data_IF_426365277998
#
_entry.id   IF_426365277998
#
_cell.length_a   1.000
_cell.length_b   1.000
_cell.length_c   1.000
_cell.angle_alpha   90.00
_cell.angle_beta   90.00
_cell.angle_gamma   90.00
#
_symmetry.space_group_name_H-M   'P 1'
#
loop_
_entity.id
_entity.type
_entity.pdbx_description
1 polymer ?
#
# COMPACT_ATOMS: atom_id res chain seq x y z
N UNK A 1 -10.82 -15.53 11.75
CA UNK A 1 -11.07 -15.59 9.92
C UNK A 1 -11.69 -14.55 9.87
N UNK A 2 -13.01 -14.38 10.25
CA UNK A 2 -14.27 -13.58 9.22
C UNK A 2 -13.84 -11.90 9.86
N UNK A 3 -12.81 -11.81 11.13
CA UNK A 3 -12.71 -10.44 11.80
C UNK A 3 -11.20 -10.38 11.13
N UNK A 4 -10.56 -10.64 10.74
CA UNK A 4 -9.19 -10.20 10.16
C UNK A 4 -9.22 -9.72 8.54
N UNK A 5 -10.25 -10.39 8.00
CA UNK A 5 -10.50 -9.91 6.50
C UNK A 5 -11.73 -8.59 6.20
N UNK A 6 -12.52 -8.01 7.50
CA UNK A 6 -13.40 -7.29 7.68
C UNK A 6 -12.09 -5.80 7.78
N UNK A 7 -10.74 -6.10 8.47
CA UNK A 7 -10.01 -4.88 8.62
C UNK A 7 -9.51 -4.20 7.29
N UNK A 8 -9.19 -5.80 6.54
CA UNK A 8 -8.44 -5.37 5.49
C UNK A 8 -9.61 -4.20 4.30
N UNK A 9 -10.84 -5.30 4.36
CA UNK A 9 -12.13 -5.06 3.73
C UNK A 9 -11.84 -3.43 3.54
N UNK A 10 -11.84 -3.13 4.85
CA UNK A 10 -12.55 -1.54 5.59
C UNK A 10 -11.38 -0.80 4.91
N UNK A 11 -10.25 -0.83 4.61
CA UNK A 11 -8.98 -0.40 4.52
C UNK A 11 -9.38 -0.12 2.83
N UNK A 12 -9.40 -1.24 2.08
CA UNK A 12 -9.27 -1.48 0.87
C UNK A 12 -10.87 -0.76 0.02
N UNK A 13 -11.79 -0.59 1.01
CA UNK A 13 -13.14 0.28 0.73
C UNK A 13 -12.30 2.13 1.19
N UNK A 14 -12.18 2.25 1.98
CA UNK A 14 -11.53 3.70 2.23
C UNK A 14 -10.88 4.04 1.19
N UNK A 15 -9.56 3.33 0.61
CA UNK A 15 -8.76 4.23 -0.11
C UNK A 15 -9.56 3.85 -1.67
N UNK A 16 -10.30 3.14 -1.72
CA UNK A 16 -11.16 3.00 -2.84
C UNK A 16 -12.32 4.43 -3.00
N UNK A 17 -12.82 4.33 -2.12
CA UNK A 17 -13.70 5.78 -1.45
C UNK A 17 -12.81 7.12 -1.90
N UNK A 18 -12.03 7.41 -1.56
CA UNK A 18 -10.94 8.45 -1.62
C UNK A 18 -10.50 8.73 -2.61
N UNK A 19 -9.69 7.48 -3.59
CA UNK A 19 -9.47 7.58 -5.05
C UNK A 19 -10.46 7.83 -5.77
N UNK A 20 -11.90 7.46 -5.63
CA UNK A 20 -12.88 7.44 -6.26
C UNK A 20 -13.63 9.11 -6.48
N UNK A 21 -13.56 9.52 -5.50
CA UNK A 21 -13.83 11.05 -4.73
C UNK A 21 -13.04 12.24 -4.82
N UNK A 22 -11.84 12.02 -5.37
CA UNK A 22 -10.42 12.55 -5.18
C UNK A 22 -10.52 12.82 -7.29
N UNK A 23 -9.48 14.14 -7.43
CA UNK A 23 -9.58 14.66 -8.71
C UNK A 23 -7.84 14.40 -8.14
N UNK A 24 -6.98 13.42 -8.62
CA UNK A 24 -5.38 13.31 -7.91
C UNK A 24 -4.79 13.64 -9.80
N UNK A 25 -4.27 14.43 -9.87
CA UNK A 25 -3.83 14.96 -11.21
C UNK A 25 -2.50 14.05 -11.27
N UNK A 26 -2.44 13.00 -12.29
CA UNK A 26 -1.06 11.82 -12.49
C UNK A 26 -0.58 12.67 -13.67
N UNK A 27 0.77 13.09 -13.58
CA UNK A 27 1.28 13.15 -15.02
C UNK A 27 1.21 12.07 -16.06
N UNK A 28 1.39 12.34 -17.25
CA UNK A 28 0.96 11.28 -18.67
C UNK A 28 2.29 10.48 -18.44
N UNK A 29 3.16 11.46 -18.78
CA UNK A 29 4.93 10.99 -18.88
C UNK A 29 5.13 10.03 -17.72
N UNK A 30 5.22 10.31 -16.54
CA UNK A 30 5.17 9.56 -15.11
C UNK A 30 4.30 7.93 -15.94
N UNK A 31 3.08 7.93 -15.76
CA UNK A 31 2.68 6.82 -16.61
C UNK A 31 3.30 6.07 -17.61
N UNK A 32 3.39 6.66 -18.53
CA UNK A 32 4.38 6.35 -19.79
C UNK A 32 5.41 5.74 -19.21
N UNK A 33 6.03 6.64 -18.75
CA UNK A 33 7.64 6.23 -18.36
C UNK A 33 7.29 4.28 -17.68
N UNK A 34 7.11 4.48 -16.62
CA UNK A 34 6.31 3.43 -16.01
C UNK A 34 5.91 1.93 -16.81
N UNK A 35 4.64 2.16 -17.84
CA UNK A 35 4.22 1.41 -18.63
C UNK A 35 5.38 0.95 -19.28
N UNK A 36 5.84 1.56 -20.01
CA UNK A 36 7.34 1.07 -20.96
C UNK A 36 8.07 0.18 -19.75
N UNK A 37 8.62 0.70 -19.09
CA UNK A 37 9.94 -0.47 -18.23
C UNK A 37 8.70 -1.89 -17.46
N UNK A 38 7.46 -1.79 -17.55
CA UNK A 38 6.68 -2.76 -17.16
C UNK A 38 6.58 -3.73 -18.24
N UNK A 39 6.07 -3.00 -19.33
CA UNK A 39 5.98 -3.96 -20.83
C UNK A 39 7.43 -4.56 -21.42
N UNK A 40 8.33 -3.57 -21.26
CA UNK A 40 10.04 -4.43 -21.29
C UNK A 40 10.18 -5.50 -20.52
N UNK A 41 9.96 -5.47 -19.51
CA UNK A 41 10.51 -6.39 -18.52
C UNK A 41 9.48 -7.91 -18.96
N UNK A 42 8.27 -7.75 -19.85
CA UNK A 42 7.42 -8.91 -20.28
C UNK A 42 7.77 -9.58 -21.84
N UNK A 43 8.68 -8.23 -22.49
CA UNK A 43 8.55 -8.17 -23.75
C UNK A 43 7.47 -8.19 -24.52
N UNK A 44 6.65 -7.27 -24.03
CA UNK A 44 5.46 -7.15 -24.86
C UNK A 44 5.21 -5.79 -25.07
N UNK A 45 5.87 -5.13 -25.41
CA UNK A 45 6.10 -3.01 -25.79
C UNK A 45 4.98 -3.01 -26.89
N UNK A 46 4.80 -3.87 -27.97
CA UNK A 46 3.67 -4.06 -28.90
C UNK A 46 2.23 -4.03 -28.83
N UNK A 47 2.18 -4.89 -27.90
CA UNK A 47 0.75 -4.84 -27.47
C UNK A 47 -0.10 -4.10 -26.78
N UNK A 48 -0.79 -3.91 -27.65
CA UNK A 48 -1.93 -2.20 -27.69
C UNK A 48 -3.03 -2.56 -26.67
N UNK A 49 -2.95 -3.64 -26.51
CA UNK A 49 -4.46 -4.04 -25.78
C UNK A 49 -3.90 -4.28 -24.01
N UNK A 50 -3.19 -5.28 -24.39
CA UNK A 50 -2.05 -5.12 -22.72
C UNK A 50 -1.66 -3.60 -22.44
N UNK A 51 -1.11 -3.02 -22.71
CA UNK A 51 -0.57 -1.49 -22.62
C UNK A 51 -1.74 -1.15 -22.00
N UNK A 52 -2.94 -0.83 -22.61
CA UNK A 52 -4.30 0.03 -21.85
C UNK A 52 -4.45 -0.29 -20.96
N UNK A 53 -4.48 -1.96 -20.32
CA UNK A 53 -4.88 -2.37 -19.39
C UNK A 53 -3.81 -1.75 -18.10
N UNK A 54 -2.57 -2.19 -18.59
CA UNK A 54 -1.10 -1.48 -17.89
C UNK A 54 -1.09 0.03 -17.68
N UNK A 55 -1.65 1.19 -18.29
CA UNK A 55 -1.58 2.35 -18.34
C UNK A 55 -2.58 2.55 -16.85
N UNK A 56 -3.98 2.14 -17.26
CA UNK A 56 -4.61 2.30 -16.16
C UNK A 56 -4.38 1.43 -14.67
N UNK A 57 -3.69 0.72 -14.83
CA UNK A 57 -3.26 0.08 -13.40
C UNK A 57 -2.00 0.90 -12.86
N UNK A 58 -1.21 1.41 -13.50
CA UNK A 58 0.04 2.31 -13.20
C UNK A 58 -1.02 3.51 -12.80
N UNK A 59 -1.11 4.18 -13.65
CA UNK A 59 -2.01 5.62 -13.35
C UNK A 59 -2.95 5.35 -11.90
N UNK A 60 -3.44 4.03 -11.80
CA UNK A 60 -4.32 3.61 -10.16
C UNK A 60 -3.41 4.14 -9.26
N UNK A 61 -2.29 2.95 -9.28
CA UNK A 61 -0.94 2.93 -8.49
C UNK A 61 -0.13 4.41 -8.20
N UNK A 62 0.00 4.90 -9.14
CA UNK A 62 0.63 6.33 -8.67
C UNK A 62 -0.54 7.51 -8.12
N UNK A 63 -1.53 6.92 -8.35
CA UNK A 63 -2.64 8.04 -7.79
C UNK A 63 -2.67 7.77 -6.43
N UNK A 64 -2.55 6.07 -6.05
CA UNK A 64 -2.82 5.81 -4.51
C UNK A 64 -1.33 6.32 -3.72
N UNK A 65 -0.07 6.38 -4.43
CA UNK A 65 0.97 6.80 -4.08
C UNK A 65 1.13 8.03 -3.51
N UNK A 66 0.65 9.12 -4.17
CA UNK A 66 0.26 10.11 -4.24
C UNK A 66 -0.54 10.50 -3.12
N UNK A 67 -1.87 10.37 -3.02
CA UNK A 67 -2.83 10.41 -2.20
C UNK A 67 -1.94 10.03 -0.65
N UNK A 68 -1.43 8.95 -0.88
CA UNK A 68 -0.98 8.03 0.73
C UNK A 68 0.10 9.38 1.32
N UNK A 69 0.98 9.11 0.41
CA UNK A 69 1.69 10.47 0.64
C UNK A 69 1.70 12.13 0.84
N UNK A 70 0.77 12.10 0.51
CA UNK A 70 -0.03 13.23 0.88
C UNK A 70 -0.40 13.17 2.92
N UNK A 71 -1.39 12.02 2.82
CA UNK A 71 -1.80 11.86 4.32
C UNK A 71 -0.68 11.55 5.04
N UNK A 72 0.86 10.83 4.42
CA UNK A 72 2.07 10.85 5.67
C UNK A 72 1.97 12.12 6.20
N UNK A 73 2.51 13.20 5.00
CA UNK A 73 2.58 14.75 4.94
C UNK A 73 1.84 15.19 6.44
N UNK A 74 0.39 15.05 5.90
CA UNK A 74 -0.51 16.07 6.74
C UNK A 74 -1.02 15.59 7.90
N UNK A 75 -0.57 14.40 8.38
CA UNK A 75 -0.62 13.70 9.58
C UNK A 75 0.73 13.64 9.99
N UNK A 76 1.61 13.96 9.69
CA UNK A 76 3.34 14.03 10.30
C UNK A 76 3.70 12.10 10.32
N UNK A 77 3.03 11.71 9.83
CA UNK A 77 3.34 10.03 10.00
C UNK A 77 4.78 9.46 10.19
N UNK A 78 5.25 8.71 11.09
CA UNK A 78 6.70 8.62 11.49
C UNK A 78 6.46 6.98 11.76
N UNK A 79 7.51 6.73 10.97
CA UNK A 79 7.45 4.72 11.54
C UNK A 79 9.11 4.77 12.25
N UNK A 80 8.68 3.88 13.51
CA UNK A 80 9.62 3.39 14.40
C UNK A 80 10.37 1.99 13.50
N UNK A 81 11.64 2.06 14.16
CA UNK A 81 12.05 0.65 14.45
C UNK A 81 11.44 -0.75 14.17
N UNK A 82 10.65 -0.18 15.49
CA UNK A 82 10.07 -2.09 15.43
C UNK A 82 8.84 -1.75 14.39
N UNK A 83 8.28 -1.34 13.45
CA UNK A 83 7.38 -1.14 12.89
C UNK A 83 8.27 -1.75 11.63
N UNK A 84 9.34 -1.33 11.30
CA UNK A 84 10.21 -1.45 10.30
C UNK A 84 10.66 -2.79 10.43
N UNK A 85 10.88 -3.63 11.57
CA UNK A 85 11.24 -4.69 11.51
C UNK A 85 10.14 -5.60 11.43
N UNK A 86 9.30 -5.65 12.30
CA UNK A 86 7.89 -6.52 12.11
C UNK A 86 7.56 -6.43 10.41
N UNK A 87 7.15 -5.60 9.75
CA UNK A 87 7.22 -5.38 8.25
C UNK A 87 8.14 -6.19 7.57
N UNK A 88 9.64 -6.26 7.91
CA UNK A 88 10.46 -6.58 7.37
C UNK A 88 10.77 -8.60 7.73
N UNK A 89 9.93 -8.70 8.70
CA UNK A 89 9.74 -10.08 9.07
C UNK A 89 8.79 -10.55 8.50
N UNK A 90 7.52 -9.72 8.37
CA UNK A 90 6.23 -10.38 7.36
C UNK A 90 6.82 -10.71 5.95
N UNK A 91 7.65 -9.66 5.58
CA UNK A 91 8.12 -9.55 4.14
C UNK A 91 8.91 -10.56 3.98
N UNK A 92 10.07 -10.96 4.64
CA UNK A 92 10.44 -11.97 4.24
C UNK A 92 10.59 -13.29 4.38
N UNK A 93 9.43 -13.18 4.97
CA UNK A 93 8.66 -14.86 5.26
C UNK A 93 7.39 -15.34 4.18
N UNK A 94 7.28 -13.97 3.61
CA UNK A 94 6.28 -14.31 2.07
C UNK A 94 7.95 -15.02 0.93
N UNK A 95 8.32 -14.25 0.71
CA UNK A 95 10.02 -14.01 0.03
C UNK A 95 10.67 -15.95 0.39
N UNK A 96 10.33 -16.73 1.81
CA UNK A 96 11.12 -17.90 1.85
C UNK A 96 12.69 -17.67 2.24
N UNK A 97 12.70 -16.46 3.01
CA UNK A 97 14.05 -15.69 3.30
C UNK A 97 13.90 -15.68 4.94
N UNK A 98 15.22 -15.79 5.55
CA UNK A 98 15.73 -15.13 7.14
C UNK A 98 15.64 -13.73 7.03
N UNK A 99 15.15 -12.94 7.87
CA UNK A 99 14.99 -11.36 7.58
C UNK A 99 16.35 -10.86 7.93
N UNK A 100 17.08 -11.31 8.08
CA UNK A 100 18.64 -10.91 7.95
C UNK A 100 18.50 -10.87 6.70
N UNK A 101 18.60 -11.74 6.01
CA UNK A 101 19.54 -11.67 4.95
C UNK A 101 18.62 -10.45 4.02
N UNK A 102 17.23 -10.76 3.82
CA UNK A 102 16.48 -9.94 3.48
C UNK A 102 16.55 -8.66 3.57
N UNK A 103 16.53 -8.37 4.79
CA UNK A 103 17.22 -6.54 4.88
C UNK A 103 18.43 -6.35 4.12
N UNK A 104 19.89 -6.91 4.02
CA UNK A 104 20.98 -7.28 3.50
C UNK A 104 20.76 -6.96 1.96
N UNK A 105 19.50 -7.86 1.45
CA UNK A 105 19.08 -7.47 0.30
C UNK A 105 18.76 -6.06 -0.39
N UNK A 106 18.15 -5.70 0.60
CA UNK A 106 17.51 -4.25 0.44
C UNK A 106 18.19 -3.49 0.84
N UNK A 107 19.53 -3.69 1.28
CA UNK A 107 20.35 -2.35 1.23
C UNK A 107 21.28 -2.62 0.20
N UNK A 108 21.73 -3.84 -0.12
CA UNK A 108 22.57 -3.43 -1.43
C UNK A 108 21.96 -2.92 -2.28
N UNK A 109 20.61 -2.95 -2.80
CA UNK A 109 19.67 -2.69 -3.72
C UNK A 109 19.64 -0.95 -3.69
N UNK A 110 19.75 -0.54 -2.06
CA UNK A 110 19.17 0.79 -1.92
C UNK A 110 18.10 0.80 -1.77
N UNK A 111 16.70 0.09 -1.45
CA UNK A 111 15.65 0.04 -1.47
C UNK A 111 15.10 0.47 -0.08
N UNK A 112 16.07 0.56 1.02
CA UNK A 112 15.66 0.79 2.07
C UNK A 112 14.72 2.37 2.64
N UNK A 113 15.20 3.17 1.91
CA UNK A 113 13.58 4.46 1.21
C UNK A 113 12.53 3.39 0.92
N UNK A 114 12.79 3.11 0.01
CA UNK A 114 11.57 2.91 -0.42
C UNK A 114 10.13 1.76 0.58
N UNK A 115 11.63 1.00 1.24
CA UNK A 115 10.82 0.45 2.57
C UNK A 115 9.96 1.27 3.42
N UNK A 116 10.93 2.22 4.08
CA UNK A 116 10.46 3.24 4.73
C UNK A 116 9.12 3.83 4.48
N UNK A 117 9.07 4.29 3.36
CA UNK A 117 8.37 4.99 2.20
C UNK A 117 6.66 4.09 2.29
N UNK A 118 6.38 2.98 2.25
CA UNK A 118 5.99 1.66 2.30
C UNK A 118 5.01 1.27 3.37
N UNK A 119 6.08 1.37 4.51
CA UNK A 119 5.45 1.33 6.15
C UNK A 119 4.65 2.63 6.52
N UNK A 120 5.16 3.36 6.21
CA UNK A 120 4.79 5.05 5.96
C UNK A 120 3.05 4.93 5.68
N UNK A 121 3.31 4.61 4.12
CA UNK A 121 2.11 4.32 3.42
C UNK A 121 0.56 4.06 4.17
N UNK A 122 0.97 2.36 4.64
CA UNK A 122 0.57 1.51 5.18
C UNK A 122 0.02 1.78 6.28
N UNK A 123 0.66 2.66 7.25
CA UNK A 123 0.62 3.40 8.65
C UNK A 123 -0.46 4.32 8.99
N UNK A 124 -0.25 5.34 7.60
CA UNK A 124 -0.99 6.60 7.60
C UNK A 124 -2.69 6.17 6.90
N UNK A 125 -2.79 5.01 5.97
CA UNK A 125 -4.37 4.37 5.71
C UNK A 125 -4.79 3.97 7.30
N UNK A 126 -4.01 3.42 7.92
CA UNK A 126 -4.47 2.97 9.24
C UNK A 126 -5.14 3.87 9.87
N UNK A 127 -4.04 5.10 10.31
CA UNK A 127 -4.87 6.11 10.82
C UNK A 127 -5.88 6.57 10.49
N UNK A 128 -5.90 7.37 9.17
CA UNK A 128 -7.26 7.78 8.70
C UNK A 128 -8.15 6.60 8.37
N UNK A 129 -8.28 5.46 8.60
CA UNK A 129 -9.15 4.43 8.69
C UNK A 129 -9.62 4.28 10.42
N UNK A 130 -8.88 4.79 10.97
CA UNK A 130 -9.53 4.86 12.63
C UNK A 130 -10.06 5.87 12.92
N UNK A 131 -10.58 6.84 11.91
CA UNK A 131 -11.42 8.28 12.14
C UNK A 131 -12.31 7.98 11.74
N UNK A 132 -12.52 7.08 10.82
CA UNK A 132 -14.19 6.84 10.08
C UNK A 132 -15.04 6.21 10.95
N UNK A 133 -16.09 5.79 10.56
CA UNK A 133 -17.43 4.90 10.99
C UNK A 133 -17.61 3.79 9.65
N UNK A 134 -17.06 2.72 10.56
CA UNK A 134 -16.93 1.33 9.31
C UNK A 134 -18.31 0.31 10.16
N UNK A 135 -19.56 0.02 9.10
CA UNK A 135 -20.56 -0.61 9.41
C UNK A 135 -20.78 -1.99 8.01
N UNK A 136 -21.33 -2.53 8.78
CA UNK A 136 -21.38 -4.09 7.91
C UNK A 136 -22.39 -3.55 6.79
N UNK A 137 -22.67 -4.58 5.87
CA UNK A 137 -24.46 -4.76 5.33
C UNK A 137 -25.05 -4.05 5.96
N UNK A 138 -25.54 -4.73 7.28
CA UNK A 138 -26.86 -4.64 8.10
C UNK A 138 -26.60 -3.31 8.38
N UNK A 139 -25.70 -2.53 8.56
CA UNK A 139 -25.86 -1.32 9.16
C UNK A 139 -24.50 -1.68 10.81
N UNK A 140 -24.50 -2.51 11.33
CA UNK A 140 -23.81 -2.59 12.25
C UNK A 140 -22.58 -1.88 12.66
N UNK A 141 -21.88 -1.40 13.65
CA UNK A 141 -20.91 -0.77 13.76
C UNK A 141 -19.97 -1.77 13.51
N UNK A 142 -18.46 -1.37 12.53
CA UNK A 142 -17.64 -2.53 12.99
C UNK A 142 -16.28 -1.92 13.72
N UNK A 143 -16.67 -2.31 14.83
CA UNK A 143 -14.72 -1.62 16.05
C UNK A 143 -13.75 -2.57 15.30
N UNK A 144 -12.99 -1.60 14.64
CA UNK A 144 -11.29 -2.06 14.29
C UNK A 144 -10.81 -2.57 15.01
N UNK A 145 -10.67 -1.93 16.01
CA UNK A 145 -9.33 -2.01 17.25
C UNK A 145 -9.70 -3.47 17.83
N UNK A 146 -11.22 -4.14 18.29
CA UNK A 146 -11.31 -4.80 18.98
C UNK A 146 -10.47 -6.14 17.62
N UNK A 147 -10.43 -5.49 16.53
CA UNK A 147 -9.59 -6.94 15.07
C UNK A 147 -8.22 -6.70 15.04
N UNK A 148 -7.64 -5.92 15.84
CA UNK A 148 -5.92 -6.03 16.10
C UNK A 148 -5.58 -7.33 16.45
N UNK A 149 -4.74 -7.85 15.93
CA UNK A 149 -3.61 -8.56 16.68
C UNK A 149 -3.33 -8.67 18.25
N UNK A 150 -4.31 -9.13 19.05
CA UNK A 150 -3.60 -8.65 20.42
C UNK A 150 -1.82 -9.11 20.65
N UNK A 151 -1.06 -8.38 20.24
CA UNK A 151 0.51 -8.64 21.04
C UNK A 151 -0.14 -9.09 22.68
N UNK A 152 0.07 -10.25 22.50
CA UNK A 152 0.47 -10.96 24.38
C UNK A 152 1.59 -9.97 24.90
N UNK A 153 1.59 -9.42 26.30
CA UNK A 153 3.16 -9.04 26.65
C UNK A 153 4.34 -10.03 26.93
#
# INVERSE_FOLDING_TARGET
MKSLGQGAQARDLLLKKMLDDLDIPVPDKLVADEVNEHLEGEGRQEDAEHRAEVDGQVRTSIKSDFLLDAIVKAEEVQVNEVELTEYLIRSSQRYGMPPEQFAQQLQDAGQISQLVAEVSRTKALAVVLGRVNVVDKSGNKIDLEALRPQTQP
#
